data_IF_674021790314
#
_entry.id   IF_674021790314
#
_cell.length_a   1.000
_cell.length_b   1.000
_cell.length_c   1.000
_cell.angle_alpha   90.00
_cell.angle_beta   90.00
_cell.angle_gamma   90.00
#
_symmetry.space_group_name_H-M   'P 1'
#
loop_
_entity.id
_entity.type
_entity.pdbx_description
1 polymer ?
#
# COMPACT_ATOMS: atom_id res chain seq x y z
N UNK A 1 -47.55 12.62 21.63
CA UNK A 1 -46.25 11.81 20.83
C UNK A 1 -45.12 12.80 20.27
N UNK A 2 -44.66 13.00 21.18
CA UNK A 2 -43.53 13.94 20.48
C UNK A 2 -42.11 13.83 19.67
N UNK A 3 -41.89 14.13 18.66
CA UNK A 3 -41.32 13.40 17.93
C UNK A 3 -39.75 13.89 18.05
N UNK A 4 -38.68 12.54 17.96
CA UNK A 4 -37.34 12.27 17.77
C UNK A 4 -36.87 12.62 17.21
N UNK A 5 -36.83 13.89 16.46
CA UNK A 5 -35.57 14.44 15.21
C UNK A 5 -35.06 15.06 16.19
N UNK A 6 -33.96 14.90 16.99
CA UNK A 6 -32.83 15.17 17.29
C UNK A 6 -31.63 15.31 16.39
N UNK A 7 -31.77 16.76 16.40
CA UNK A 7 -30.61 17.40 15.54
C UNK A 7 -29.41 16.48 15.31
N UNK A 8 -28.65 16.17 14.16
CA UNK A 8 -27.58 15.50 14.17
C UNK A 8 -26.92 16.85 13.73
N UNK A 9 -26.21 17.76 14.91
CA UNK A 9 -25.04 18.60 15.32
C UNK A 9 -24.34 18.47 14.57
N UNK A 10 -23.45 18.29 13.65
CA UNK A 10 -22.94 18.11 12.17
C UNK A 10 -23.31 18.34 10.96
N UNK A 11 -23.29 19.37 10.32
CA UNK A 11 -24.27 20.44 9.66
C UNK A 11 -22.93 19.53 7.92
N UNK A 12 -23.06 18.17 7.48
CA UNK A 12 -22.30 18.34 6.36
C UNK A 12 -23.26 17.61 5.45
N UNK A 13 -24.43 18.23 4.41
CA UNK A 13 -24.84 17.92 4.02
C UNK A 13 -24.44 17.25 2.35
N UNK A 14 -24.69 16.25 2.11
CA UNK A 14 -24.33 15.04 1.46
C UNK A 14 -25.08 15.52 0.18
N UNK A 15 -26.09 16.25 -0.02
CA UNK A 15 -26.66 16.22 -1.37
C UNK A 15 -25.96 17.64 -1.94
N UNK A 16 -24.84 18.42 -1.37
CA UNK A 16 -23.90 19.36 -2.17
C UNK A 16 -22.63 19.23 -2.19
N UNK A 17 -22.22 17.62 -1.94
CA UNK A 17 -20.96 17.68 -1.85
C UNK A 17 -20.24 17.68 -3.45
N UNK A 18 -19.08 18.97 -3.96
CA UNK A 18 -18.40 18.98 -4.92
C UNK A 18 -17.07 18.43 -4.97
N UNK A 19 -17.14 17.05 -5.10
CA UNK A 19 -16.60 15.83 -5.71
C UNK A 19 -15.01 16.57 -6.38
N UNK A 20 -15.75 17.43 -7.12
CA UNK A 20 -14.65 17.87 -8.04
C UNK A 20 -13.84 19.31 -7.67
N UNK A 21 -14.06 19.97 -6.70
CA UNK A 21 -13.38 20.93 -6.07
C UNK A 21 -12.20 20.42 -5.32
N UNK A 22 -13.40 18.87 -4.36
CA UNK A 22 -12.17 18.59 -3.22
C UNK A 22 -11.13 18.08 -4.39
N UNK A 23 -11.43 16.95 -5.09
CA UNK A 23 -10.27 16.10 -5.74
C UNK A 23 -9.59 17.34 -5.93
N UNK A 24 -9.59 18.66 -7.01
CA UNK A 24 -8.79 20.00 -7.34
C UNK A 24 -7.92 20.40 -6.33
N UNK A 25 -8.59 20.26 -4.73
CA UNK A 25 -8.20 21.12 -3.62
C UNK A 25 -7.02 19.85 -3.14
N UNK A 26 -7.45 18.69 -3.27
CA UNK A 26 -6.36 17.42 -3.00
C UNK A 26 -4.99 17.47 -3.74
N UNK A 27 -5.43 17.21 -5.02
CA UNK A 27 -4.13 17.59 -6.15
C UNK A 27 -3.33 18.93 -5.87
N UNK A 28 -3.49 19.55 -5.66
CA UNK A 28 -2.80 20.92 -5.31
C UNK A 28 -1.91 20.82 -3.92
N UNK A 29 -2.74 20.05 -2.34
CA UNK A 29 -2.76 20.12 -1.04
C UNK A 29 -1.34 19.34 -1.26
N UNK A 30 -1.43 18.10 -1.98
CA UNK A 30 -0.48 16.41 -1.98
C UNK A 30 0.76 16.71 -2.89
N UNK A 31 0.71 18.24 -4.01
CA UNK A 31 1.73 18.15 -4.77
C UNK A 31 3.22 17.64 -4.33
N UNK A 32 3.74 17.96 -3.66
CA UNK A 32 4.77 18.20 -2.38
C UNK A 32 5.07 17.28 -1.51
N UNK A 33 3.78 16.15 -1.36
CA UNK A 33 4.13 14.53 -0.23
C UNK A 33 4.99 13.82 -0.69
N UNK A 34 5.50 13.09 0.22
CA UNK A 34 5.88 11.55 -0.53
C UNK A 34 5.58 11.12 -1.18
N UNK A 35 5.84 10.64 -1.68
CA UNK A 35 5.46 9.94 -3.34
C UNK A 35 5.48 8.20 -2.09
N UNK A 36 3.83 7.51 -2.61
CA UNK A 36 4.37 6.16 -1.72
C UNK A 36 5.39 5.17 -2.71
N UNK A 37 5.87 4.54 -2.16
CA UNK A 37 6.56 3.68 -1.84
C UNK A 37 6.33 2.60 -3.17
N UNK A 38 5.24 2.38 -3.49
CA UNK A 38 4.82 1.48 -4.57
C UNK A 38 4.77 1.71 -6.19
N UNK A 39 4.57 3.32 -5.89
CA UNK A 39 4.82 4.24 -6.93
C UNK A 39 6.25 4.72 -7.03
N UNK A 40 6.73 5.27 -6.36
CA UNK A 40 8.79 4.70 -6.61
C UNK A 40 8.99 3.60 -7.46
N UNK A 41 8.37 2.32 -6.74
CA UNK A 41 8.91 1.48 -7.64
C UNK A 41 8.41 1.08 -8.90
N UNK A 42 7.12 1.48 -9.11
CA UNK A 42 7.05 1.88 -10.26
C UNK A 42 7.62 2.31 -11.41
N UNK A 43 7.20 3.39 -10.81
CA UNK A 43 8.44 4.62 -12.02
C UNK A 43 9.82 4.15 -11.76
N UNK A 44 10.54 3.66 -10.87
CA UNK A 44 12.10 3.26 -11.00
C UNK A 44 12.17 2.24 -11.66
N UNK A 45 11.45 0.97 -11.70
CA UNK A 45 11.44 -0.16 -11.98
C UNK A 45 11.02 -0.90 -13.49
N UNK A 46 9.66 -0.08 -13.68
CA UNK A 46 8.98 -0.34 -14.87
C UNK A 46 8.44 -1.83 -15.03
N UNK A 47 8.90 -2.22 -13.85
CA UNK A 47 8.51 -3.72 -13.60
C UNK A 47 7.24 -4.25 -13.00
N UNK A 48 6.24 -4.86 -13.76
CA UNK A 48 5.10 -5.12 -13.10
C UNK A 48 5.42 -6.18 -11.90
N UNK A 49 6.05 -7.42 -11.98
CA UNK A 49 6.30 -8.14 -11.38
C UNK A 49 7.01 -7.40 -9.92
N UNK A 50 7.98 -6.67 -10.00
CA UNK A 50 8.31 -5.89 -8.71
C UNK A 50 7.15 -5.06 -7.86
N UNK A 51 6.03 -4.17 -8.60
CA UNK A 51 4.75 -3.41 -8.23
C UNK A 51 3.65 -4.47 -7.54
N UNK A 52 3.45 -5.44 -8.13
CA UNK A 52 2.70 -7.05 -8.12
C UNK A 52 3.26 -7.01 -6.26
N UNK A 53 4.43 -7.42 -6.13
CA UNK A 53 5.38 -8.32 -4.68
C UNK A 53 5.45 -6.79 -4.02
N UNK A 54 5.59 -5.23 -4.58
CA UNK A 54 5.89 -4.09 -3.40
C UNK A 54 4.35 -4.15 -3.09
N UNK A 55 3.29 -4.28 -3.73
CA UNK A 55 1.91 -4.14 -3.75
C UNK A 55 1.03 -4.90 -2.51
N UNK A 56 1.53 -6.51 -2.36
CA UNK A 56 0.91 -7.14 -1.87
C UNK A 56 2.21 -7.49 -0.09
N UNK A 57 3.10 -6.80 -0.02
CA UNK A 57 3.87 -6.15 0.83
C UNK A 57 3.38 -5.04 1.76
N UNK A 58 2.89 -4.17 0.42
CA UNK A 58 2.75 -3.31 1.31
C UNK A 58 1.35 -3.04 1.92
N UNK A 59 0.23 -3.85 1.73
CA UNK A 59 -0.69 -3.85 2.48
C UNK A 59 -0.63 -4.47 4.08
N UNK A 60 -0.95 -3.65 4.98
CA UNK A 60 -1.33 -3.26 5.88
C UNK A 60 0.15 -3.04 7.05
N UNK A 61 0.91 -2.16 6.44
CA UNK A 61 2.52 -2.01 6.44
C UNK A 61 3.26 -0.95 6.17
N UNK A 62 3.71 0.07 7.18
CA UNK A 62 4.39 0.89 6.92
C UNK A 62 5.35 1.36 5.73
N UNK A 63 5.04 2.34 4.72
CA UNK A 63 6.24 2.72 3.56
C UNK A 63 7.69 1.95 4.14
N UNK A 64 8.24 2.59 4.64
CA UNK A 64 9.48 2.21 5.04
C UNK A 64 10.06 0.75 5.01
N UNK A 65 8.88 0.23 5.55
CA UNK A 65 9.21 -1.23 6.14
C UNK A 65 9.00 -2.14 4.81
N UNK A 66 8.17 -1.49 4.11
CA UNK A 66 7.78 -1.96 2.49
C UNK A 66 8.91 -2.18 1.84
N UNK A 67 9.53 -0.84 1.60
CA UNK A 67 10.86 -0.13 0.86
C UNK A 67 12.24 -1.14 1.26
N UNK A 68 12.17 -1.07 2.77
CA UNK A 68 13.69 -1.82 3.40
C UNK A 68 12.77 -3.81 2.46
N UNK A 69 12.32 -4.31 2.84
CA UNK A 69 11.43 -5.43 2.32
C UNK A 69 11.96 -5.96 0.97
N UNK A 70 11.18 -4.53 0.24
CA UNK A 70 11.77 -4.85 -1.12
C UNK A 70 12.82 -4.87 -1.54
N UNK A 71 13.34 -4.32 -1.07
CA UNK A 71 15.14 -4.09 -1.43
C UNK A 71 15.83 -5.24 -1.51
N UNK A 72 15.54 -6.08 0.07
CA UNK A 72 15.95 -6.99 0.59
C UNK A 72 15.20 -8.00 -0.38
N UNK A 73 14.25 -7.96 -0.87
CA UNK A 73 13.94 -9.28 -1.20
C UNK A 73 14.01 -9.36 -2.91
N UNK A 74 14.32 -8.15 -3.92
CA UNK A 74 14.51 -7.87 -5.10
C UNK A 74 16.31 -8.35 -5.32
N UNK A 75 17.15 -8.19 -4.34
CA UNK A 75 18.45 -8.44 -4.02
C UNK A 75 18.60 -9.88 -3.85
N UNK A 76 17.57 -10.79 -3.46
CA UNK A 76 17.46 -12.03 -3.67
C UNK A 76 16.67 -12.99 -4.84
N UNK A 77 15.70 -12.12 -5.24
CA UNK A 77 14.93 -12.61 -6.22
C UNK A 77 14.23 -11.56 -6.75
N UNK A 78 14.61 -11.26 -8.30
CA UNK A 78 14.33 -9.84 -9.05
C UNK A 78 13.14 -10.53 -9.94
N UNK A 79 13.21 -12.02 -9.97
CA UNK A 79 11.79 -12.79 -10.97
C UNK A 79 11.09 -13.57 -10.01
N UNK A 80 9.72 -13.46 -10.86
CA UNK A 80 8.65 -15.05 -10.19
C UNK A 80 9.31 -16.14 -10.10
N UNK A 81 10.35 -16.52 -11.12
CA UNK A 81 11.24 -17.79 -10.60
C UNK A 81 12.19 -17.87 -10.35
N UNK A 82 12.61 -17.05 -9.22
CA UNK A 82 13.65 -17.06 -8.62
C UNK A 82 12.91 -16.38 -7.31
N UNK A 83 11.59 -16.11 -7.06
CA UNK A 83 10.95 -15.97 -6.13
C UNK A 83 10.07 -17.14 -5.19
N UNK A 84 9.78 -17.81 -6.40
CA UNK A 84 9.46 -19.22 -5.94
C UNK A 84 9.86 -20.69 -6.05
N UNK A 85 11.50 -19.93 -6.06
CA UNK A 85 12.39 -21.22 -5.35
C UNK A 85 12.98 -20.71 -3.90
N UNK A 86 12.68 -19.75 -3.53
CA UNK A 86 13.13 -19.76 -2.16
C UNK A 86 11.72 -20.56 -1.00
N UNK A 87 12.66 -21.12 -0.08
CA UNK A 87 12.02 -21.74 0.30
C UNK A 87 11.07 -20.48 1.67
N UNK A 88 9.48 -20.75 2.28
CA UNK A 88 9.03 -20.10 2.67
C UNK A 88 9.71 -19.37 4.42
N UNK A 89 10.31 -20.11 4.78
CA UNK A 89 11.16 -20.13 5.80
C UNK A 89 12.46 -18.88 6.01
N UNK A 90 12.95 -18.97 4.48
CA UNK A 90 13.55 -18.13 4.16
C UNK A 90 13.21 -17.09 3.56
N UNK A 91 12.03 -16.97 2.96
CA UNK A 91 11.49 -15.71 2.86
C UNK A 91 10.76 -15.45 3.71
N UNK A 92 10.23 -16.05 4.53
CA UNK A 92 9.39 -15.27 5.89
C UNK A 92 11.22 -13.83 6.71
N UNK A 93 11.74 -14.70 6.20
CA UNK A 93 13.18 -13.41 7.07
C UNK A 93 13.30 -12.81 6.37
N UNK A 94 13.44 -12.74 4.82
CA UNK A 94 13.69 -11.80 4.30
C UNK A 94 12.77 -10.31 4.21
N UNK A 95 11.16 -10.69 4.24
CA UNK A 95 10.50 -9.71 4.81
C UNK A 95 9.91 -9.04 5.43
N UNK A 96 10.46 -10.10 6.76
CA UNK A 96 10.63 -9.30 7.95
C UNK A 96 10.96 -7.81 8.74
N UNK A 97 10.20 -6.87 9.01
CA UNK A 97 8.82 -7.05 9.97
C UNK A 97 7.84 -6.76 9.06
N UNK A 98 7.79 -6.92 7.72
CA UNK A 98 5.95 -6.47 6.58
C UNK A 98 4.81 -7.11 7.79
N UNK A 99 3.72 -6.44 7.81
CA UNK A 99 2.58 -6.85 8.48
C UNK A 99 1.99 -8.45 7.65
N UNK A 100 1.41 -8.81 8.88
CA UNK A 100 1.10 -10.57 8.23
C UNK A 100 2.28 -11.14 7.45
N UNK A 101 3.66 -11.22 7.27
CA UNK A 101 4.82 -11.37 6.65
C UNK A 101 4.58 -12.83 6.29
N UNK A 102 4.27 -14.01 7.73
CA UNK A 102 4.22 -15.38 7.64
C UNK A 102 2.79 -15.48 6.38
N UNK A 103 1.83 -15.18 6.30
CA UNK A 103 0.77 -15.69 5.26
C UNK A 103 1.17 -14.61 4.06
N UNK A 104 2.26 -13.60 4.27
CA UNK A 104 2.62 -13.13 2.94
C UNK A 104 3.50 -13.92 1.88
N UNK A 105 4.47 -14.80 2.85
CA UNK A 105 5.74 -15.22 2.18
C UNK A 105 5.37 -16.31 1.94
N UNK A 106 3.88 -17.35 2.12
CA UNK A 106 2.99 -18.20 1.94
C UNK A 106 2.28 -18.32 0.12
N UNK A 107 1.94 -16.87 0.46
CA UNK A 107 1.67 -16.25 -0.90
C UNK A 107 2.44 -16.08 -2.71
N UNK A 108 3.44 -15.71 -1.59
CA UNK A 108 4.61 -15.15 -2.45
C UNK A 108 5.27 -16.41 -2.88
N UNK A 109 5.58 -17.67 -2.43
CA UNK A 109 6.50 -18.73 -3.07
C UNK A 109 5.70 -19.98 -3.29
#
# INVERSE_FOLDING_TARGET
MTDITATAENGFNIENFDIEKVIRLLQKEVADYQVPVVDLIAAQTKDPFKVLVATILSARTKDEVTAAACRRLFKRAATAGELGRIPVAELEKIIYPVGFFRNKAKYLA
#
